data_IF_331568422186
#
_entry.id   IF_331568422186
#
_cell.length_a   1.000
_cell.length_b   1.000
_cell.length_c   1.000
_cell.angle_alpha   90.00
_cell.angle_beta   90.00
_cell.angle_gamma   90.00
#
_symmetry.space_group_name_H-M   'P 1'
#
loop_
_entity.id
_entity.type
_entity.pdbx_description
1 polymer ?
#
# COMPACT_ATOMS: atom_id res chain seq x y z
N UNK A 1 16.31 -64.26 0.49
CA UNK A 1 16.75 -63.04 0.20
C UNK A 1 16.47 -62.02 0.45
N UNK A 2 17.06 -61.15 1.40
CA UNK A 2 16.62 -59.86 2.27
C UNK A 2 16.82 -58.66 1.23
N UNK A 3 15.84 -58.40 1.28
CA UNK A 3 16.15 -57.00 0.41
C UNK A 3 16.24 -55.55 1.03
N UNK A 4 17.38 -55.34 1.26
CA UNK A 4 17.69 -54.35 2.11
C UNK A 4 17.73 -53.09 1.03
N UNK A 5 16.25 -52.28 1.49
CA UNK A 5 16.13 -50.78 0.40
C UNK A 5 17.25 -49.52 1.49
N UNK A 6 18.26 -49.47 0.51
CA UNK A 6 19.36 -48.01 1.01
C UNK A 6 18.56 -46.89 1.61
N UNK A 7 19.07 -46.54 2.66
CA UNK A 7 18.34 -45.41 3.67
C UNK A 7 18.38 -44.10 2.73
N UNK A 8 19.17 -44.09 1.97
CA UNK A 8 19.70 -43.10 1.15
C UNK A 8 18.78 -42.70 0.36
N UNK A 9 18.04 -43.82 -0.05
CA UNK A 9 16.45 -43.19 -1.51
C UNK A 9 15.16 -43.35 -0.69
N UNK A 10 15.18 -43.60 0.86
CA UNK A 10 14.13 -43.56 1.51
C UNK A 10 13.97 -41.63 1.99
N UNK A 11 15.10 -41.17 2.19
CA UNK A 11 15.48 -39.82 2.21
C UNK A 11 15.19 -38.91 1.20
N UNK A 12 15.71 -39.21 0.44
CA UNK A 12 15.35 -38.62 -1.35
C UNK A 12 13.95 -38.34 -1.40
N UNK A 13 13.18 -39.47 -0.93
CA UNK A 13 11.42 -39.94 -1.29
C UNK A 13 10.62 -38.55 -0.12
N UNK A 14 11.33 -38.72 0.88
CA UNK A 14 10.49 -38.05 2.22
C UNK A 14 11.00 -36.51 2.16
N UNK A 15 12.23 -35.84 1.06
CA UNK A 15 12.27 -34.83 1.08
C UNK A 15 11.26 -33.85 0.48
N UNK A 16 10.55 -34.73 -0.91
CA UNK A 16 9.67 -34.43 -1.84
C UNK A 16 8.25 -34.29 -1.29
N UNK A 17 7.43 -35.34 -0.37
CA UNK A 17 6.53 -34.91 0.53
C UNK A 17 6.45 -33.63 1.61
N UNK A 18 7.28 -32.54 1.26
CA UNK A 18 6.83 -31.67 2.07
C UNK A 18 6.91 -30.34 1.39
N UNK A 19 6.59 -30.18 -0.58
CA UNK A 19 5.89 -29.11 -0.74
C UNK A 19 4.68 -28.85 -0.53
N UNK A 20 4.23 -28.34 0.83
CA UNK A 20 2.41 -27.77 0.52
C UNK A 20 2.17 -27.04 -0.33
N UNK A 21 1.16 -27.29 -0.74
CA UNK A 21 0.59 -26.35 -1.77
C UNK A 21 0.99 -25.03 -1.35
N UNK A 22 1.83 -24.02 -1.68
CA UNK A 22 1.71 -22.78 -1.91
C UNK A 22 0.24 -22.76 -2.03
N UNK A 23 -1.11 -22.53 -1.17
CA UNK A 23 -2.31 -21.59 -1.51
C UNK A 23 -1.96 -20.35 -1.92
N UNK A 24 -2.61 -20.42 -3.49
CA UNK A 24 -2.36 -18.65 -3.46
C UNK A 24 -3.48 -17.55 -2.78
N UNK A 25 -2.64 -17.47 -2.11
CA UNK A 25 -3.79 -16.45 -1.11
C UNK A 25 -4.28 -15.60 -2.38
N UNK A 26 -5.56 -15.32 -2.01
CA UNK A 26 -6.81 -14.53 -2.89
C UNK A 26 -6.07 -13.08 -2.61
N UNK A 27 -5.73 -12.83 -3.89
CA UNK A 27 -5.54 -10.94 -3.88
C UNK A 27 -6.26 -10.19 -2.86
N UNK A 28 -5.03 -9.57 -1.50
CA UNK A 28 -5.82 -8.89 -0.97
C UNK A 28 -6.50 -7.73 -1.29
N UNK A 29 -7.87 -6.90 -0.80
CA UNK A 29 -8.08 -5.64 -1.18
C UNK A 29 -7.66 -4.91 -0.70
N UNK A 30 -7.79 -3.30 -1.65
CA UNK A 30 -6.84 -2.32 -1.32
C UNK A 30 -7.50 -1.26 -1.16
N UNK A 31 -7.63 -0.59 0.04
CA UNK A 31 -7.97 0.46 0.51
C UNK A 31 -7.50 2.11 1.18
N UNK A 32 -7.37 2.84 0.09
CA UNK A 32 -6.19 4.05 0.38
C UNK A 32 -7.66 5.05 0.99
N UNK A 33 -7.26 5.68 2.23
CA UNK A 33 -7.72 6.63 2.67
C UNK A 33 -6.86 7.77 3.00
N UNK A 34 -7.12 8.81 2.22
CA UNK A 34 -6.72 10.07 2.00
C UNK A 34 -7.28 11.34 2.84
N UNK A 35 -6.61 11.55 4.22
CA UNK A 35 -6.79 12.98 5.40
C UNK A 35 -6.54 14.14 4.15
N UNK A 36 -7.37 14.59 4.16
CA UNK A 36 -7.11 16.26 3.37
C UNK A 36 -7.14 17.46 4.60
N UNK A 37 -6.19 17.45 4.75
CA UNK A 37 -5.62 18.71 5.44
C UNK A 37 -5.49 18.19 7.49
N UNK A 38 -5.25 17.11 6.79
CA UNK A 38 -5.54 16.00 8.24
C UNK A 38 -3.58 16.41 8.36
N UNK A 39 -3.97 16.93 9.70
CA UNK A 39 -2.04 16.71 10.06
C UNK A 39 -2.05 15.55 11.05
N UNK A 40 -0.47 14.83 11.22
CA UNK A 40 -0.16 13.97 12.24
C UNK A 40 -0.45 14.37 13.45
N UNK A 41 -0.51 15.40 14.30
CA UNK A 41 -1.45 15.61 16.03
C UNK A 41 -2.63 15.50 15.73
N UNK A 42 -3.26 15.87 14.70
CA UNK A 42 -4.64 15.23 14.52
C UNK A 42 -5.28 13.77 14.77
N UNK A 43 -4.26 12.77 14.57
CA UNK A 43 -4.49 11.78 14.95
C UNK A 43 -3.83 11.23 16.27
N UNK A 44 -4.46 10.57 17.09
CA UNK A 44 -4.54 10.42 18.59
C UNK A 44 -3.32 9.22 18.56
N UNK A 45 -3.06 8.09 17.85
CA UNK A 45 -2.11 7.18 18.16
C UNK A 45 -0.18 7.62 17.76
N UNK A 46 -0.74 8.99 17.23
CA UNK A 46 0.79 9.71 16.92
C UNK A 46 0.82 10.43 18.32
N UNK A 47 -0.08 11.35 19.04
CA UNK A 47 0.15 12.27 20.08
C UNK A 47 -0.54 11.46 20.97
N UNK A 48 -1.28 10.87 21.19
CA UNK A 48 -1.97 10.58 22.41
C UNK A 48 -2.95 11.12 22.76
N UNK A 49 -3.73 11.85 21.91
CA UNK A 49 -4.95 12.80 22.24
C UNK A 49 -4.52 14.22 22.60
N UNK A 50 -3.12 14.33 22.65
CA UNK A 50 -2.74 15.57 22.89
C UNK A 50 -3.58 17.22 22.34
N UNK A 51 -3.80 17.02 21.41
CA UNK A 51 -5.02 17.97 20.44
C UNK A 51 -6.39 17.93 21.52
N UNK A 52 -6.84 16.76 21.87
CA UNK A 52 -8.30 17.09 22.82
C UNK A 52 -9.19 16.21 21.80
N UNK A 53 -9.04 15.56 20.76
CA UNK A 53 -9.84 14.88 20.51
C UNK A 53 -8.89 13.19 20.19
N UNK A 54 -10.10 12.01 19.76
CA UNK A 54 -9.61 10.74 19.57
C UNK A 54 -10.10 10.76 18.37
N UNK A 55 -9.11 9.64 17.57
CA UNK A 55 -9.20 8.63 16.72
C UNK A 55 -9.32 7.32 16.52
N UNK A 56 -10.29 6.93 17.44
CA UNK A 56 -10.51 5.15 18.04
C UNK A 56 -10.46 4.23 16.43
N UNK A 57 -11.12 4.87 15.68
CA UNK A 57 -10.70 3.93 14.19
C UNK A 57 -9.77 3.66 13.41
N UNK A 58 -8.87 5.16 13.82
CA UNK A 58 -7.58 5.11 13.08
C UNK A 58 -6.19 4.52 14.22
N UNK A 59 -6.50 5.11 15.31
CA UNK A 59 -5.94 4.03 15.87
C UNK A 59 -5.83 2.53 16.39
N UNK A 60 -7.50 2.05 15.82
CA UNK A 60 -7.13 0.32 16.00
C UNK A 60 -6.24 0.27 14.66
N UNK A 61 -6.70 1.10 13.62
CA UNK A 61 -5.82 0.47 11.81
C UNK A 61 -4.20 0.54 12.73
N UNK A 62 -3.69 1.63 13.73
CA UNK A 62 -2.51 1.48 14.05
C UNK A 62 -2.01 0.35 14.87
N UNK A 63 -2.90 0.55 15.58
CA UNK A 63 -2.24 -0.74 16.61
C UNK A 63 -2.76 -2.51 16.46
N UNK A 64 -3.68 -2.49 15.55
CA UNK A 64 -3.70 -4.24 14.76
C UNK A 64 -2.98 -4.22 13.83
N UNK A 65 -2.57 -3.20 13.11
CA UNK A 65 -1.50 -3.10 12.15
C UNK A 65 -0.11 -2.84 11.80
N UNK A 66 -0.30 -1.27 11.08
CA UNK A 66 0.95 -0.96 11.16
C UNK A 66 1.60 0.12 11.28
N UNK A 67 2.25 1.28 11.91
CA UNK A 67 2.21 2.76 12.06
C UNK A 67 3.50 2.67 11.72
N UNK A 68 3.56 3.95 10.82
CA UNK A 68 4.97 4.67 10.21
C UNK A 68 4.91 5.72 11.09
N UNK A 69 6.19 6.14 11.89
CA UNK A 69 6.74 7.27 12.30
C UNK A 69 7.53 8.08 11.83
N UNK A 70 7.94 7.66 10.66
CA UNK A 70 8.74 8.69 9.45
C UNK A 70 8.60 8.22 7.96
N UNK A 71 7.06 8.74 7.90
CA UNK A 71 6.70 8.66 6.59
C UNK A 71 5.82 10.37 6.18
N UNK A 72 6.31 11.08 5.55
CA UNK A 72 6.04 12.73 4.92
C UNK A 72 5.65 12.38 3.54
N UNK A 73 4.49 13.25 4.06
CA UNK A 73 4.12 13.78 2.70
C UNK A 73 4.33 15.25 2.16
N UNK A 74 3.78 15.21 0.78
CA UNK A 74 3.62 16.57 0.34
C UNK A 74 3.41 17.63 0.75
N UNK A 75 3.89 18.90 0.13
CA UNK A 75 3.42 20.21 0.50
C UNK A 75 1.72 20.70 0.39
N UNK A 76 1.27 19.65 -0.18
CA UNK A 76 -0.48 20.21 -0.95
C UNK A 76 -1.18 18.79 -1.03
N UNK A 77 -2.40 19.39 -1.37
CA UNK A 77 -3.14 17.70 -1.74
C UNK A 77 -2.70 17.62 -2.96
N UNK A 78 -2.91 17.84 -4.10
CA UNK A 78 -2.52 18.19 -5.40
C UNK A 78 -1.32 17.31 -4.99
N UNK A 79 0.13 17.87 -4.88
CA UNK A 79 1.28 17.03 -4.59
C UNK A 79 1.12 15.56 -3.71
N UNK A 80 0.81 15.89 -3.11
CA UNK A 80 0.78 14.64 -1.78
C UNK A 80 -0.32 13.47 -3.23
N UNK A 81 -1.44 13.64 -3.56
CA UNK A 81 -2.60 12.68 -4.32
C UNK A 81 -1.37 12.70 -5.63
N UNK A 82 -1.08 13.03 -5.96
CA UNK A 82 -0.80 13.08 -7.89
C UNK A 82 0.87 12.27 -7.32
N UNK A 83 1.77 11.98 -6.38
CA UNK A 83 2.67 11.38 -5.74
C UNK A 83 2.46 10.08 -5.82
N UNK A 84 1.63 10.26 -4.96
CA UNK A 84 1.11 8.66 -4.22
C UNK A 84 0.18 7.85 -5.87
N UNK A 85 -0.32 8.42 -6.76
CA UNK A 85 -1.07 7.90 -7.31
C UNK A 85 -0.29 7.34 -8.43
N UNK A 86 0.63 8.37 -9.07
CA UNK A 86 1.79 7.68 -9.85
C UNK A 86 2.89 7.39 -9.62
N UNK A 87 2.99 7.76 -8.27
CA UNK A 87 4.58 6.86 -8.02
C UNK A 87 5.71 8.08 -8.32
N UNK A 88 5.42 9.01 -8.60
CA UNK A 88 6.62 10.03 -8.94
C UNK A 88 6.58 11.53 -8.29
N UNK A 89 7.60 11.76 -8.26
CA UNK A 89 7.81 13.01 -7.38
C UNK A 89 7.46 14.13 -8.17
N UNK A 90 7.08 15.23 -7.17
CA UNK A 90 6.35 16.25 -7.90
C UNK A 90 7.21 16.95 -8.57
N UNK A 91 8.68 16.97 -8.17
CA UNK A 91 10.10 17.69 -9.08
C UNK A 91 9.94 17.18 -10.49
N UNK A 92 9.76 15.69 -10.54
CA UNK A 92 9.30 15.09 -11.68
C UNK A 92 8.15 15.69 -12.92
N UNK A 93 6.98 15.19 -12.31
CA UNK A 93 5.66 15.63 -12.96
C UNK A 93 5.47 17.51 -12.68
N UNK A 94 6.13 18.12 -11.75
CA UNK A 94 5.08 19.65 -12.02
C UNK A 94 4.22 20.22 -10.97
N UNK A 95 3.41 18.58 -10.73
CA UNK A 95 2.12 18.81 -10.04
C UNK A 95 2.45 19.38 -8.46
N UNK A 96 3.46 20.60 -8.32
CA UNK A 96 3.79 21.04 -6.78
C UNK A 96 2.48 21.65 -6.03
N UNK A 97 1.87 21.92 -6.43
CA UNK A 97 0.81 23.00 -6.21
C UNK A 97 -0.65 22.69 -6.63
N UNK A 98 -1.60 23.20 -5.81
CA UNK A 98 -2.89 23.05 -6.43
C UNK A 98 -3.17 23.91 -7.62
N UNK A 99 -3.79 23.34 -8.47
CA UNK A 99 -4.61 23.91 -9.81
C UNK A 99 -5.43 24.53 -10.13
N UNK A 100 -5.78 25.97 -10.25
CA UNK A 100 -7.06 26.40 -9.85
C UNK A 100 -7.95 26.13 -11.38
N UNK A 101 -8.97 26.14 -11.49
CA UNK A 101 -10.16 25.89 -12.73
C UNK A 101 -9.18 26.51 -13.75
N UNK A 102 -9.28 25.71 -14.78
CA UNK A 102 -8.67 26.34 -16.30
C UNK A 102 -7.12 25.80 -16.29
N UNK A 103 -6.38 25.45 -15.15
CA UNK A 103 -4.77 25.24 -15.04
C UNK A 103 -4.82 23.81 -15.96
N UNK A 104 -3.82 24.58 -16.85
CA UNK A 104 -3.21 23.60 -18.14
C UNK A 104 -2.42 22.21 -17.60
N UNK A 105 -2.14 22.53 -15.80
CA UNK A 105 -0.95 21.40 -15.62
C UNK A 105 -1.92 20.31 -15.13
N UNK A 106 -2.12 19.30 -15.17
CA UNK A 106 -2.18 18.00 -14.99
C UNK A 106 -1.68 16.74 -15.39
N UNK A 107 -2.58 15.51 -14.71
CA UNK A 107 -1.96 14.03 -14.98
C UNK A 107 -2.27 14.08 -16.64
N UNK A 108 -1.03 13.56 -16.98
CA UNK A 108 -1.22 13.10 -18.66
C UNK A 108 -1.81 11.97 -18.59
N UNK A 109 -2.10 11.58 -19.56
CA UNK A 109 -2.45 10.23 -20.02
C UNK A 109 -1.77 9.21 -20.28
N UNK A 110 -0.56 9.57 -20.57
CA UNK A 110 0.52 8.35 -20.41
C UNK A 110 1.37 7.90 -18.97
N UNK A 111 0.79 8.96 -18.00
CA UNK A 111 1.34 8.94 -16.75
C UNK A 111 0.74 7.72 -16.10
N UNK A 112 1.66 6.74 -15.49
CA UNK A 112 1.20 5.38 -14.97
C UNK A 112 0.69 5.53 -13.54
N UNK A 113 -0.48 4.94 -13.28
CA UNK A 113 -1.28 5.16 -12.28
C UNK A 113 -1.50 3.75 -11.32
N UNK A 114 -1.46 3.74 -10.24
CA UNK A 114 -1.58 2.62 -9.32
C UNK A 114 -2.73 1.98 -9.69
N UNK A 115 -3.85 2.55 -10.40
CA UNK A 115 -5.34 1.87 -10.26
C UNK A 115 -5.18 1.01 -11.57
N UNK A 116 -3.78 2.35 -12.79
CA UNK A 116 -4.21 1.34 -14.05
C UNK A 116 -2.88 0.00 -13.52
N UNK A 117 -2.06 0.00 -12.74
CA UNK A 117 -1.33 -1.23 -13.41
C UNK A 117 -2.04 -2.21 -12.24
N UNK A 118 -2.96 -1.85 -11.29
CA UNK A 118 -3.72 -3.13 -10.24
C UNK A 118 -4.80 -3.31 -11.19
N UNK A 119 -5.10 -2.78 -12.16
CA UNK A 119 -6.31 -3.22 -13.06
C UNK A 119 -6.19 -4.06 -14.34
N UNK A 120 -4.48 -4.10 -14.72
CA UNK A 120 -4.31 -5.29 -15.86
C UNK A 120 -3.30 -6.49 -14.80
N UNK A 121 -3.46 -6.45 -13.58
CA UNK A 121 -3.86 -7.64 -12.57
C UNK A 121 -4.97 -7.86 -11.56
N UNK A 122 -5.83 -7.59 -12.61
CA UNK A 122 -7.36 -8.34 -12.64
C UNK A 122 -8.13 -7.55 -11.47
N UNK A 123 -7.85 -6.23 -10.58
CA UNK A 123 -8.26 -5.74 -9.47
C UNK A 123 -9.68 -4.22 -10.45
N UNK A 124 -10.45 -4.75 -9.69
CA UNK A 124 -11.27 -3.59 -9.90
C UNK A 124 -10.79 -2.61 -9.21
N UNK A 125 -10.90 -1.02 -9.90
CA UNK A 125 -10.73 -0.06 -9.00
C UNK A 125 -11.70 1.03 -9.21
N UNK A 126 -11.73 1.84 -8.14
CA UNK A 126 -12.95 2.86 -8.07
C UNK A 126 -12.20 4.17 -6.99
N UNK A 127 -12.82 5.17 -7.10
CA UNK A 127 -12.55 6.25 -6.56
C UNK A 127 -13.45 7.16 -6.22
N UNK A 128 -13.71 7.57 -5.04
CA UNK A 128 -14.89 8.04 -4.40
C UNK A 128 -14.54 9.78 -3.33
#
# INVERSE_FOLDING_TARGET
MKFSIPWRRAALLALFAISAPAFAQDKPNILVIWGDDVGITNISSYTFGLVGYKTPNIDRIAKEGMMFTDYYGEQSCTAGRSSYIMGQSVFRTGLSKVGLPGAELGMQEEDPTIAGLLKAEGYRTGQF
#
